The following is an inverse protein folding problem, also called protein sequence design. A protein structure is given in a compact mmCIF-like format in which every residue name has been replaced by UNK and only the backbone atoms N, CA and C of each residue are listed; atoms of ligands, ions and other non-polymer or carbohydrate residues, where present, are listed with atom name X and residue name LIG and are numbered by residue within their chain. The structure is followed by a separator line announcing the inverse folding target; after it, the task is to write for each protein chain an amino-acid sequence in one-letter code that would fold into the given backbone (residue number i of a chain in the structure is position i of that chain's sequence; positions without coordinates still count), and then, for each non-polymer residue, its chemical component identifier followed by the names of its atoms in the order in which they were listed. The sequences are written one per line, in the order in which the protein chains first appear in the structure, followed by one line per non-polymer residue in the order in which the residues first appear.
data_IF_984653641167
#
_entry.id   IF_984653641167
#
_cell.length_a   1.000
_cell.length_b   1.000
_cell.length_c   1.000
_cell.angle_alpha   90.00
_cell.angle_beta   90.00
_cell.angle_gamma   90.00
#
_symmetry.space_group_name_H-M   'P 1'
#
loop_
_entity.id
_entity.type
_entity.pdbx_description
1 polymer ?
#
# COMPACT_ATOMS: atom_id res chain seq x y z
N UNK A 1 -23.39 32.08 24.17
CA UNK A 1 -23.34 30.75 23.30
C UNK A 1 -21.88 30.83 22.76
N UNK A 2 -21.50 29.24 23.21
CA UNK A 2 -20.05 29.42 22.70
C UNK A 2 -20.28 28.15 21.62
N UNK A 3 -19.55 28.90 20.20
CA UNK A 3 -19.71 28.34 19.02
C UNK A 3 -18.62 27.52 18.65
N UNK A 4 -19.30 25.55 19.13
CA UNK A 4 -18.67 24.74 18.98
C UNK A 4 -17.57 24.87 17.89
N UNK A 5 -16.78 24.70 18.04
CA UNK A 5 -15.56 24.55 16.36
C UNK A 5 -15.70 23.02 16.45
N UNK A 6 -16.25 22.76 14.91
CA UNK A 6 -16.17 21.33 14.49
C UNK A 6 -15.12 21.02 13.86
N UNK A 7 -14.29 20.44 14.06
CA UNK A 7 -12.81 20.03 13.61
C UNK A 7 -13.41 20.18 12.17
N UNK A 8 -12.85 20.35 11.30
CA UNK A 8 -12.70 20.18 9.80
C UNK A 8 -12.60 18.33 9.74
N UNK A 9 -13.49 17.91 8.47
CA UNK A 9 -13.16 16.78 8.06
C UNK A 9 -11.84 16.52 8.13
N UNK A 10 -11.62 15.52 8.57
CA UNK A 10 -9.88 14.88 8.73
C UNK A 10 -9.64 14.77 7.62
N UNK A 11 -8.50 15.06 6.77
CA UNK A 11 -7.76 14.10 6.02
C UNK A 11 -7.36 12.85 5.50
N UNK A 12 -8.15 11.99 4.63
CA UNK A 12 -7.85 10.63 4.46
C UNK A 12 -6.20 10.36 4.95
N UNK A 13 -6.86 9.25 6.25
CA UNK A 13 -5.72 9.02 7.44
C UNK A 13 -5.71 7.83 6.63
N UNK A 14 -3.93 7.95 5.83
CA UNK A 14 -3.44 6.52 5.62
C UNK A 14 -3.10 5.73 6.68
N UNK A 15 -2.99 3.95 6.66
CA UNK A 15 -2.53 3.40 7.55
C UNK A 15 -1.50 2.54 6.96
N UNK A 16 -0.31 2.23 7.97
CA UNK A 16 0.20 1.17 7.58
C UNK A 16 0.32 -0.37 8.10
N UNK A 17 0.83 -0.95 6.78
CA UNK A 17 0.48 -3.01 7.56
C UNK A 17 1.90 -3.50 7.09
N UNK A 18 2.27 -3.75 8.51
CA UNK A 18 3.46 -4.75 8.44
C UNK A 18 2.92 -5.82 7.48
N UNK A 19 4.11 -5.96 6.64
CA UNK A 19 3.76 -7.44 5.62
C UNK A 19 3.41 -8.79 6.27
N UNK A 20 4.11 -8.88 7.66
CA UNK A 20 3.76 -10.23 8.33
C UNK A 20 2.70 -10.05 9.19
N UNK A 21 1.59 -8.92 9.07
CA UNK A 21 0.16 -9.43 9.77
C UNK A 21 -0.03 -9.49 8.98
N UNK A 22 -0.24 -9.15 7.35
CA UNK A 22 -1.26 -9.90 6.13
C UNK A 22 -1.37 -11.68 6.49
N UNK A 23 -2.32 -12.38 7.05
CA UNK A 23 -2.59 -13.37 6.56
C UNK A 23 -3.83 -13.74 6.15
N UNK A 24 -4.59 -12.85 5.46
CA UNK A 24 -5.36 -13.20 4.58
C UNK A 24 -5.23 -12.30 3.07
N UNK A 25 -5.64 -12.36 1.82
CA UNK A 25 -5.38 -11.79 1.06
C UNK A 25 -6.19 -11.91 -0.82
N UNK A 26 -6.95 -10.91 -0.87
CA UNK A 26 -7.90 -10.98 -1.77
C UNK A 26 -7.89 -9.84 -2.77
N UNK A 27 -8.50 -10.31 -3.71
CA UNK A 27 -8.99 -9.10 -4.91
C UNK A 27 -10.84 -9.11 -4.98
N UNK A 28 -11.00 -8.44 -4.95
CA UNK A 28 -11.99 -8.01 -5.56
C UNK A 28 -12.10 -6.83 -6.92
N UNK A 29 -13.08 -6.53 -8.03
CA UNK A 29 -13.10 -5.90 -9.14
C UNK A 29 -11.93 -4.93 -8.98
N UNK A 30 -12.21 -3.55 -8.02
CA UNK A 30 -11.24 -2.58 -7.87
C UNK A 30 -10.47 -2.49 -6.80
N UNK A 31 -10.03 -3.31 -6.17
CA UNK A 31 -9.35 -3.30 -4.54
C UNK A 31 -9.07 -4.42 -4.33
N UNK A 32 -7.47 -4.51 -4.34
CA UNK A 32 -6.53 -5.34 -3.24
C UNK A 32 -6.55 -5.41 -1.78
N UNK A 33 -7.18 -6.30 -0.80
CA UNK A 33 -7.45 -5.73 0.52
C UNK A 33 -6.72 -7.31 1.19
N UNK A 34 -6.57 -6.72 2.51
CA UNK A 34 -5.46 -7.63 3.31
C UNK A 34 -6.39 -7.63 4.87
N UNK A 35 -6.07 -8.48 5.43
CA UNK A 35 -6.88 -8.52 6.40
C UNK A 35 -5.80 -9.32 7.61
N UNK A 36 -6.17 -9.45 8.54
CA UNK A 36 -5.91 -10.87 9.80
C UNK A 36 -6.52 -11.91 10.12
N UNK A 37 -5.91 -12.51 10.41
CA UNK A 37 -7.13 -13.99 11.12
C UNK A 37 -7.90 -13.66 11.95
N UNK A 38 -9.28 -13.94 11.79
CA UNK A 38 -9.76 -14.02 13.11
C UNK A 38 -10.85 -12.22 13.23
N UNK A 39 -9.65 -11.42 12.34
CA UNK A 39 -9.78 -9.95 12.66
C UNK A 39 -11.31 -9.72 11.57
N UNK A 40 -12.39 -8.87 12.08
CA UNK A 40 -13.26 -8.26 10.90
C UNK A 40 -12.76 -6.61 9.88
N UNK A 41 -11.42 -6.50 10.26
CA UNK A 41 -10.97 -5.42 10.00
C UNK A 41 -10.20 -6.12 8.65
N UNK A 42 -11.09 -5.14 7.86
CA UNK A 42 -10.27 -5.05 5.71
C UNK A 42 -9.70 -4.19 5.70
N UNK A 43 -8.20 -3.92 5.14
CA UNK A 43 -7.88 -2.95 5.06
C UNK A 43 -7.46 -3.12 2.97
N UNK A 44 -8.00 -2.18 2.99
CA UNK A 44 -7.54 -1.48 1.05
C UNK A 44 -6.13 -1.33 0.91
N UNK A 45 -5.51 -2.43 0.14
CA UNK A 45 -3.95 -1.68 -0.06
C UNK A 45 -3.97 -1.17 -1.55
N UNK A 46 -4.74 -1.53 -2.05
CA UNK A 46 -4.84 -0.36 -3.33
C UNK A 46 -6.36 -0.77 -3.77
N UNK A 47 -6.47 0.71 -4.51
CA UNK A 47 -7.96 0.91 -5.12
C UNK A 47 -7.55 1.73 -6.88
N UNK A 48 -8.77 1.08 -7.67
CA UNK A 48 -8.71 2.03 -8.44
C UNK A 48 -9.26 3.23 -8.47
N UNK A 49 -9.59 3.75 -7.50
CA UNK A 49 -10.06 5.33 -7.37
C UNK A 49 -8.84 6.28 -6.94
N UNK A 50 -7.94 5.31 -6.55
CA UNK A 50 -6.67 6.01 -6.41
C UNK A 50 -5.55 6.42 -7.56
N UNK A 51 -5.69 6.14 -8.64
CA UNK A 51 -5.40 6.05 -9.87
C UNK A 51 -6.47 7.36 -10.97
N UNK A 52 -7.24 7.46 -10.35
CA UNK A 52 -8.17 8.92 -11.01
C UNK A 52 -9.37 8.07 -12.11
N UNK A 53 -10.11 8.77 -12.80
CA UNK A 53 -10.91 8.83 -13.34
C UNK A 53 -10.95 7.91 -14.92
N UNK A 54 -9.50 7.86 -14.97
CA UNK A 54 -9.13 7.13 -16.13
C UNK A 54 -7.92 5.59 -16.08
N UNK A 55 -8.33 5.37 -14.68
CA UNK A 55 -7.41 4.25 -14.52
C UNK A 55 -7.36 3.16 -15.10
N UNK A 56 -6.42 2.34 -15.40
CA UNK A 56 -7.09 0.76 -16.04
C UNK A 56 -7.12 -0.02 -14.63
N UNK A 57 -8.27 -1.27 -14.94
CA UNK A 57 -8.53 -2.06 -13.67
C UNK A 57 -7.10 -2.88 -13.46
N UNK A 58 -7.36 -3.51 -12.17
CA UNK A 58 -6.27 -3.80 -11.44
C UNK A 58 -5.96 -5.26 -12.22
N UNK A 59 -4.74 -5.59 -12.66
CA UNK A 59 -4.41 -6.88 -12.80
C UNK A 59 -4.93 -8.14 -12.23
N UNK A 60 -5.65 -9.06 -12.77
CA UNK A 60 -6.24 -10.43 -11.99
C UNK A 60 -4.99 -10.73 -10.87
N UNK A 61 -4.10 -10.50 -11.14
CA UNK A 61 -3.22 -11.58 -10.06
C UNK A 61 -2.51 -9.89 -9.20
N UNK A 62 -3.31 -9.26 -9.34
CA UNK A 62 -2.25 -8.45 -8.31
C UNK A 62 -2.25 -8.23 -6.91
N UNK A 63 -2.66 -9.20 -6.36
CA UNK A 63 -2.64 -9.34 -4.90
C UNK A 63 -1.96 -10.60 -4.99
N UNK A 64 -1.91 -11.10 -5.54
CA UNK A 64 -0.35 -12.23 -6.06
C UNK A 64 0.49 -11.89 -5.96
N UNK A 65 0.97 -10.35 -7.20
CA UNK A 65 1.95 -9.69 -7.74
C UNK A 65 2.45 -8.98 -5.96
N UNK A 66 1.87 -8.98 -5.02
CA UNK A 66 2.68 -8.51 -4.07
C UNK A 66 3.02 -9.17 -2.92
N UNK A 67 2.73 -10.09 -3.09
CA UNK A 67 3.59 -11.26 -2.28
C UNK A 67 4.85 -11.67 -3.05
N UNK A 68 5.00 -11.62 -3.97
CA UNK A 68 6.56 -11.31 -5.26
C UNK A 68 7.04 -10.21 -4.38
N UNK A 69 6.43 -9.00 -4.82
CA UNK A 69 7.09 -7.43 -3.92
C UNK A 69 7.95 -7.77 -2.64
N UNK A 70 6.67 -8.51 -1.96
CA UNK A 70 7.27 -8.54 -0.52
C UNK A 70 9.00 -9.53 -0.30
N UNK A 71 8.51 -10.66 -1.36
CA UNK A 71 9.86 -11.02 -0.74
C UNK A 71 10.74 -10.82 -1.42
N UNK A 72 11.05 -9.75 -2.51
CA UNK A 72 11.83 -8.78 -3.61
C UNK A 72 12.26 -7.60 -2.14
N UNK A 73 11.38 -7.21 -1.55
CA UNK A 73 11.86 -6.17 -0.38
C UNK A 73 12.38 -6.78 0.64
N UNK A 74 12.08 -8.07 0.94
CA UNK A 74 12.96 -8.48 1.98
C UNK A 74 14.55 -9.34 1.95
N UNK A 75 14.74 -9.79 0.33
CA UNK A 75 16.00 -9.86 -0.09
C UNK A 75 16.88 -8.44 0.09
N UNK A 76 15.82 -7.75 -0.56
CA UNK A 76 16.82 -6.54 -1.17
C UNK A 76 16.92 -5.66 0.62
N UNK A 77 16.34 -5.69 1.20
CA UNK A 77 16.26 -5.58 2.76
C UNK A 77 17.31 -6.46 3.24
N UNK A 78 17.69 -7.63 3.20
CA UNK A 78 18.67 -8.52 3.89
C UNK A 78 20.26 -8.31 3.59
N UNK A 79 20.45 -7.81 1.85
CA UNK A 79 21.47 -7.14 1.62
C UNK A 79 22.12 -5.95 1.70
N UNK A 80 21.68 -5.38 2.43
CA UNK A 80 21.64 -3.60 2.78
C UNK A 80 22.23 -3.61 4.12
N UNK A 81 22.76 -4.88 4.34
CA UNK A 81 23.48 -5.23 5.70
C UNK A 81 24.25 -3.88 6.42
N UNK A 82 24.98 -2.80 5.46
CA UNK A 82 25.18 -1.89 6.54
C UNK A 82 24.65 -0.66 7.24
N UNK A 83 23.69 -0.77 6.88
CA UNK A 83 22.77 0.66 7.88
C UNK A 83 21.12 0.49 7.98
N UNK A 84 21.08 0.08 8.99
CA UNK A 84 19.90 -0.47 9.82
C UNK A 84 18.45 0.38 9.61
N UNK A 85 18.96 1.71 8.86
CA UNK A 85 17.57 2.61 8.34
C UNK A 85 17.41 2.02 7.37
N UNK A 86 18.03 1.68 6.31
CA UNK A 86 18.16 1.05 4.86
C UNK A 86 17.21 -0.68 4.59
N UNK A 87 16.99 -0.99 5.89
CA UNK A 87 16.63 -2.10 5.80
C UNK A 87 14.81 -2.36 5.89
N UNK A 88 14.20 -0.98 6.26
CA UNK A 88 13.08 -0.85 5.98
C UNK A 88 12.55 -0.75 4.45
N UNK A 89 11.46 -1.74 3.64
CA UNK A 89 10.59 -1.33 2.55
C UNK A 89 9.64 -1.28 3.01
N UNK A 90 8.58 0.11 2.11
CA UNK A 90 7.37 0.24 1.89
C UNK A 90 7.22 0.21 0.85
N UNK A 91 6.04 -0.85 0.65
CA UNK A 91 5.45 -1.26 -0.80
C UNK A 91 3.91 -0.04 -1.00
N UNK A 92 3.72 0.51 -2.05
CA UNK A 92 2.67 0.85 -2.25
C UNK A 92 1.87 0.75 -4.07
N UNK A 93 0.78 1.20 -3.83
CA UNK A 93 0.13 0.16 -5.42
C UNK A 93 0.48 1.72 -6.14
N UNK A 94 1.07 1.64 -7.17
CA UNK A 94 0.85 3.36 -8.09
C UNK A 94 0.85 2.92 -9.56
N UNK A 95 0.26 3.91 -10.34
CA UNK A 95 -0.10 3.74 -11.49
C UNK A 95 1.39 4.21 -12.03
N UNK A 96 2.05 3.53 -13.24
CA UNK A 96 2.97 4.09 -13.48
C UNK A 96 3.20 3.36 -15.12
N UNK A 97 3.08 4.99 -16.22
CA UNK A 97 3.23 3.94 -17.55
C UNK A 97 2.10 3.52 -18.12
N UNK A 98 0.76 3.97 -17.44
CA UNK A 98 -0.85 3.44 -18.00
C UNK A 98 -0.58 2.00 -17.21
N UNK A 99 0.62 1.26 -16.21
CA UNK A 99 0.38 0.11 -15.34
C UNK A 99 0.10 -0.10 -14.45
N UNK A 100 -0.75 -0.82 -13.53
CA UNK A 100 -0.63 -0.75 -12.03
C UNK A 100 0.62 -1.38 -11.06
N UNK A 101 1.78 -0.84 -10.58
CA UNK A 101 2.87 -1.70 -10.17
C UNK A 101 3.08 -1.48 -8.67
N UNK A 102 3.11 -2.85 -8.12
CA UNK A 102 3.48 -2.30 -6.32
C UNK A 102 4.94 -1.82 -6.54
N UNK A 103 5.01 -0.66 -6.21
CA UNK A 103 6.42 0.51 -6.02
C UNK A 103 6.84 0.31 -4.53
N UNK A 104 8.35 0.01 -4.67
CA UNK A 104 9.40 -0.26 -3.76
C UNK A 104 10.03 1.33 -3.40
N UNK A 105 9.80 1.36 -1.81
CA UNK A 105 10.79 2.71 -1.76
C UNK A 105 11.66 2.31 -0.23
N UNK A 106 12.23 3.54 -0.04
CA UNK A 106 13.05 3.40 1.37
C UNK A 106 12.17 4.38 2.35
N UNK A 107 11.47 4.10 3.40
CA UNK A 107 11.15 5.46 4.21
C UNK A 107 12.18 6.71 4.33
N UNK A 108 13.52 6.65 3.84
CA UNK A 108 14.49 7.77 4.07
C UNK A 108 14.42 8.55 2.95
N UNK A 109 13.49 7.70 1.81
CA UNK A 109 12.83 8.53 0.51
C UNK A 109 11.92 9.55 0.64
N UNK A 110 11.87 10.53 -0.06
CA UNK A 110 10.21 11.34 -0.41
C UNK A 110 9.21 9.99 -0.92
N UNK A 111 8.00 9.92 -0.48
CA UNK A 111 6.91 9.26 -0.69
C UNK A 111 7.01 9.83 -2.34
N UNK A 112 6.47 8.67 -3.26
CA UNK A 112 6.17 9.08 -4.58
C UNK A 112 5.08 9.78 -5.11
N UNK A 113 5.12 11.19 -5.46
CA UNK A 113 3.96 11.91 -6.07
C UNK A 113 3.44 10.50 -7.19
N UNK A 114 2.13 10.56 -6.83
CA UNK A 114 1.20 9.65 -8.33
C UNK A 114 1.66 11.39 -9.35
N UNK A 115 1.77 10.71 -10.38
CA UNK A 115 2.09 11.56 -11.97
C UNK A 115 0.71 11.70 -12.39
#
# INVERSE_FOLDING_TARGET
MRKRHRPASGAPKSTLVRADAISYLSMRENQVRASELGSDEIVVLADTEDGGHNAPELPEDFHTDLLFAVAMARRDARDAADDADEQDRILLAQLEDGEWVWKMFRPSEPEPKPS
#
